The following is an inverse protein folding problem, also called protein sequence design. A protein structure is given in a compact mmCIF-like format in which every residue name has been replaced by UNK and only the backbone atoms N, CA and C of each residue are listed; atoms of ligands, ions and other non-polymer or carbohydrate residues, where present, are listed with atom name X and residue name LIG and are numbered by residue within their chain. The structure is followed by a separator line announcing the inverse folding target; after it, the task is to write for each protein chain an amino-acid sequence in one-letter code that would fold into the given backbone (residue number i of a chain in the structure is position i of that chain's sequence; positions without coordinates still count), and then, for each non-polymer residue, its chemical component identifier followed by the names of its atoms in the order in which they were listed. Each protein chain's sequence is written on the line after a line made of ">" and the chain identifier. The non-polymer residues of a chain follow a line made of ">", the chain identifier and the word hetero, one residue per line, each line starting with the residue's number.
data_IF_486117804097
#
_entry.id   IF_486117804097
#
_cell.length_a   1.000
_cell.length_b   1.000
_cell.length_c   1.000
_cell.angle_alpha   90.00
_cell.angle_beta   90.00
_cell.angle_gamma   90.00
#
_symmetry.space_group_name_H-M   'P 1'
#
loop_
_entity.id
_entity.type
_entity.pdbx_description
1 polymer ?
#
# COMPACT_ATOMS: atom_id res chain seq x y z
N UNK A 1 73.15 42.83 -33.75
CA UNK A 1 73.31 42.19 -32.56
C UNK A 1 72.92 42.02 -31.39
N UNK A 2 71.71 42.16 -31.13
CA UNK A 2 71.19 41.80 -29.57
C UNK A 2 70.59 40.08 -29.12
N UNK A 3 71.48 39.66 -28.36
CA UNK A 3 71.43 38.43 -27.89
C UNK A 3 70.30 38.23 -26.96
N UNK A 4 69.62 37.58 -27.37
CA UNK A 4 68.43 37.33 -26.76
C UNK A 4 68.86 36.04 -25.59
N UNK A 5 68.94 36.02 -23.99
CA UNK A 5 68.65 34.80 -23.16
C UNK A 5 67.85 34.21 -22.97
N UNK A 6 68.02 32.86 -22.84
CA UNK A 6 66.27 32.03 -23.01
C UNK A 6 65.92 31.97 -22.00
N UNK A 7 64.72 32.10 -21.40
CA UNK A 7 64.11 32.10 -19.61
C UNK A 7 64.38 30.32 -19.89
N UNK A 8 64.64 30.09 -18.97
CA UNK A 8 64.78 28.89 -17.67
C UNK A 8 63.03 28.85 -16.85
N UNK A 9 62.24 28.12 -17.36
CA UNK A 9 61.07 27.64 -16.94
C UNK A 9 61.50 26.21 -16.26
N UNK A 10 61.44 26.95 -15.00
CA UNK A 10 61.39 25.52 -14.04
C UNK A 10 59.82 25.02 -13.64
N UNK A 11 60.11 23.61 -13.50
CA UNK A 11 58.79 22.87 -13.59
C UNK A 11 59.00 23.26 -11.92
N UNK A 12 57.47 23.75 -11.51
CA UNK A 12 56.92 24.18 -10.17
C UNK A 12 56.62 22.44 -9.82
N UNK A 13 57.37 21.61 -9.28
CA UNK A 13 57.02 20.28 -8.72
C UNK A 13 55.74 20.25 -7.70
N UNK A 14 54.89 20.94 -7.78
CA UNK A 14 53.60 20.62 -6.58
C UNK A 14 53.35 19.33 -6.67
N UNK A 15 53.76 18.57 -5.47
CA UNK A 15 53.02 17.37 -4.85
C UNK A 15 51.99 17.38 -5.04
N UNK A 16 50.84 17.03 -5.21
CA UNK A 16 49.44 16.58 -5.22
C UNK A 16 49.35 16.25 -4.49
N UNK A 17 48.66 16.49 -3.04
CA UNK A 17 48.13 15.35 -2.00
C UNK A 17 48.20 14.02 -2.35
N UNK A 18 48.52 13.09 -1.68
CA UNK A 18 48.54 11.56 -2.29
C UNK A 18 46.64 10.99 -1.50
N UNK A 19 45.57 11.56 -2.70
CA UNK A 19 44.53 11.33 -2.54
C UNK A 19 44.25 9.54 -2.84
N UNK A 20 43.73 8.54 -1.62
CA UNK A 20 43.24 7.48 -1.85
C UNK A 20 42.73 6.88 -3.53
N UNK A 21 43.64 6.31 -4.28
CA UNK A 21 43.64 5.39 -5.61
C UNK A 21 41.96 5.66 -5.95
N UNK A 22 41.34 6.41 -7.33
CA UNK A 22 40.09 6.37 -7.52
C UNK A 22 39.15 5.17 -7.67
N UNK A 23 39.74 4.47 -7.36
CA UNK A 23 39.45 2.53 -7.64
C UNK A 23 39.01 2.45 -6.09
N UNK A 24 39.96 2.97 -5.24
CA UNK A 24 39.40 2.68 -3.70
C UNK A 24 38.67 3.92 -3.05
N UNK A 25 38.26 4.76 -3.31
CA UNK A 25 37.07 5.85 -2.98
C UNK A 25 36.13 5.33 -4.07
N UNK A 26 35.58 4.63 -5.22
CA UNK A 26 34.67 4.23 -5.71
C UNK A 26 34.44 2.89 -5.25
N UNK A 27 35.14 2.01 -4.58
CA UNK A 27 34.59 1.05 -4.24
C UNK A 27 34.42 0.87 -2.51
N UNK A 28 35.04 2.36 -1.76
CA UNK A 28 34.60 2.73 -0.52
C UNK A 28 33.22 3.16 -0.58
N UNK A 29 33.28 4.33 -1.18
CA UNK A 29 31.41 4.94 -1.63
C UNK A 29 30.37 3.60 -2.07
N UNK A 30 30.54 2.59 -2.77
CA UNK A 30 30.19 1.65 -3.06
C UNK A 30 29.83 0.88 -1.87
N UNK A 31 30.77 0.23 -1.21
CA UNK A 31 30.09 -0.27 0.35
C UNK A 31 29.13 0.79 0.81
N UNK A 32 29.83 1.76 1.63
CA UNK A 32 29.04 3.17 2.35
C UNK A 32 27.59 3.03 1.97
N UNK A 33 27.52 2.82 0.47
CA UNK A 33 25.90 3.12 0.26
C UNK A 33 25.30 1.35 0.43
N UNK A 34 25.72 0.35 0.17
CA UNK A 34 25.56 -1.00 0.15
C UNK A 34 25.05 -1.01 1.73
N UNK A 35 25.71 -0.62 2.71
CA UNK A 35 25.68 -0.87 4.28
C UNK A 35 24.72 0.51 4.73
N UNK A 36 24.75 1.35 4.04
CA UNK A 36 22.96 2.06 4.71
C UNK A 36 22.17 1.63 4.11
N UNK A 37 21.98 1.18 2.68
CA UNK A 37 20.60 1.09 2.22
C UNK A 37 20.24 -0.45 3.20
N UNK A 38 21.52 -1.28 3.62
CA UNK A 38 20.97 -2.64 4.15
C UNK A 38 20.33 -2.23 5.80
N UNK A 39 21.03 -0.93 6.11
CA UNK A 39 20.53 -0.63 7.38
C UNK A 39 19.24 0.12 6.99
N UNK A 40 18.88 0.58 6.53
CA UNK A 40 17.64 1.15 6.03
C UNK A 40 16.61 -0.09 6.01
N UNK A 41 17.00 -1.23 4.99
CA UNK A 41 16.14 -2.09 5.38
C UNK A 41 15.99 -3.05 5.66
N UNK A 42 16.72 -3.14 6.47
CA UNK A 42 16.76 -3.63 8.01
C UNK A 42 16.04 -3.01 9.36
N UNK A 43 16.12 -1.97 9.18
CA UNK A 43 15.27 -0.74 10.38
C UNK A 43 13.48 -0.55 9.28
N UNK A 44 13.76 -0.52 8.31
CA UNK A 44 11.63 -0.63 7.86
C UNK A 44 11.41 -2.18 7.85
N UNK A 45 12.28 -2.96 7.74
CA UNK A 45 11.95 -4.48 7.87
C UNK A 45 11.51 -5.17 9.05
N UNK A 46 12.16 -4.61 10.48
CA UNK A 46 12.19 -4.76 11.54
C UNK A 46 10.56 -4.89 12.47
N UNK A 47 9.72 -4.32 12.17
CA UNK A 47 8.62 -4.40 12.48
C UNK A 47 7.57 -5.51 12.26
N UNK A 48 7.40 -5.87 10.90
CA UNK A 48 7.32 -6.96 9.93
C UNK A 48 8.05 -8.33 10.63
N UNK A 49 9.04 -8.25 10.54
CA UNK A 49 10.11 -9.53 11.03
C UNK A 49 9.70 -9.67 12.46
N UNK A 50 9.30 -8.82 14.05
CA UNK A 50 9.20 -9.09 14.66
C UNK A 50 7.59 -9.21 15.05
N UNK A 51 6.81 -8.56 14.32
CA UNK A 51 5.23 -9.37 14.28
C UNK A 51 5.25 -10.93 13.85
N UNK A 52 5.88 -10.75 12.59
CA UNK A 52 5.79 -12.35 12.37
C UNK A 52 6.23 -13.45 12.71
N UNK A 53 8.09 -13.25 13.55
CA UNK A 53 8.56 -13.98 14.40
C UNK A 53 7.23 -14.33 16.14
N UNK A 54 7.09 -12.95 15.99
CA UNK A 54 6.56 -13.28 17.53
C UNK A 54 4.98 -13.78 17.81
N UNK A 55 4.23 -14.26 16.17
CA UNK A 55 3.03 -14.51 15.65
C UNK A 55 3.68 -16.21 16.14
N UNK A 56 4.71 -16.72 15.80
CA UNK A 56 4.71 -17.98 15.25
C UNK A 56 4.98 -18.87 17.11
N UNK A 57 5.69 -17.61 18.17
CA UNK A 57 5.76 -17.70 19.25
C UNK A 57 4.62 -18.26 20.11
N UNK A 58 4.23 -19.58 20.76
CA UNK A 58 3.53 -20.61 21.09
C UNK A 58 3.27 -19.80 22.70
N UNK A 59 4.14 -19.12 23.48
CA UNK A 59 4.26 -18.81 24.78
C UNK A 59 4.27 -17.71 24.91
N UNK A 60 3.10 -16.59 25.47
CA UNK A 60 2.80 -15.69 25.45
C UNK A 60 3.92 -14.78 26.30
N UNK A 61 4.33 -15.11 27.62
CA UNK A 61 5.30 -14.72 28.61
C UNK A 61 6.67 -14.64 27.91
N UNK A 62 6.70 -15.39 26.44
CA UNK A 62 7.85 -15.32 26.10
C UNK A 62 8.26 -14.35 25.30
N UNK A 63 6.84 -14.03 24.62
CA UNK A 63 6.61 -12.95 23.50
C UNK A 63 6.82 -11.40 24.42
N UNK A 64 6.68 -11.32 25.07
CA UNK A 64 6.46 -9.69 25.97
C UNK A 64 7.73 -10.09 26.44
N UNK A 65 8.48 -11.20 27.31
CA UNK A 65 10.04 -10.87 28.05
C UNK A 65 11.29 -11.07 26.87
N UNK A 66 11.09 -11.24 25.76
CA UNK A 66 11.92 -11.24 24.28
C UNK A 66 11.40 -9.72 23.80
N UNK A 67 10.73 -8.58 23.79
CA UNK A 67 10.34 -7.37 23.58
C UNK A 67 11.48 -6.63 23.43
N UNK A 68 12.46 -6.50 25.19
CA UNK A 68 13.57 -6.20 25.17
C UNK A 68 15.01 -6.66 24.61
N UNK A 69 14.95 -7.40 23.08
CA UNK A 69 16.22 -8.58 23.47
C UNK A 69 16.26 -8.81 21.79
N UNK A 70 17.34 -8.84 21.42
CA UNK A 70 17.50 -9.97 19.94
C UNK A 70 16.53 -10.70 19.68
N UNK A 71 15.93 -11.53 20.87
CA UNK A 71 15.15 -12.78 20.95
C UNK A 71 14.10 -12.35 20.36
N UNK A 72 13.43 -11.57 20.56
CA UNK A 72 12.31 -10.63 19.66
C UNK A 72 12.04 -10.67 17.81
N UNK A 73 12.88 -10.79 17.43
CA UNK A 73 13.22 -10.87 16.14
C UNK A 73 14.35 -12.68 15.70
N UNK A 74 14.29 -13.33 16.57
CA UNK A 74 14.52 -14.76 16.54
C UNK A 74 13.66 -16.15 16.85
N UNK A 75 13.44 -16.56 15.82
CA UNK A 75 12.52 -17.78 16.55
C UNK A 75 13.15 -18.57 17.65
N UNK A 76 13.05 -18.55 18.50
CA UNK A 76 13.71 -19.38 19.59
C UNK A 76 12.53 -19.80 20.97
N UNK A 77 12.53 -20.83 21.24
CA UNK A 77 13.49 -21.91 21.16
C UNK A 77 12.87 -22.20 19.16
N UNK A 78 14.02 -23.02 19.30
CA UNK A 78 13.69 -23.64 17.25
C UNK A 78 13.11 -25.40 18.67
N UNK A 79 12.28 -25.03 18.91
CA UNK A 79 11.25 -26.50 18.74
C UNK A 79 9.63 -26.25 18.11
N UNK A 80 9.16 -26.97 17.70
CA UNK A 80 7.73 -27.11 17.00
C UNK A 80 6.90 -27.51 18.13
N UNK A 81 6.25 -26.69 18.61
CA UNK A 81 4.64 -27.00 19.09
C UNK A 81 3.96 -27.46 18.22
N UNK A 82 3.15 -28.51 17.92
CA UNK A 82 1.80 -28.40 17.42
C UNK A 82 0.44 -27.91 18.18
N UNK A 83 -0.37 -27.45 17.35
CA UNK A 83 -1.48 -26.80 17.83
C UNK A 83 -2.11 -27.81 18.85
N UNK A 84 -2.71 -26.92 20.21
CA UNK A 84 -3.33 -27.77 21.41
C UNK A 84 -4.36 -26.84 21.50
N UNK A 85 -5.57 -27.67 21.93
CA UNK A 85 -6.93 -27.09 22.70
C UNK A 85 -6.67 -26.72 23.64
N UNK A 86 -7.23 -25.14 23.87
CA UNK A 86 -7.06 -24.11 25.56
C UNK A 86 -6.09 -24.39 26.51
N UNK A 87 -4.55 -24.01 25.85
CA UNK A 87 -3.45 -23.79 26.36
C UNK A 87 -3.82 -22.01 27.11
N UNK A 88 -4.30 -21.50 26.97
CA UNK A 88 -4.84 -20.57 27.64
C UNK A 88 -5.30 -20.13 28.88
N UNK A 89 -6.13 -21.24 29.30
CA UNK A 89 -6.98 -21.77 30.66
C UNK A 89 -5.84 -22.56 31.34
N UNK A 90 -4.69 -23.38 30.68
CA UNK A 90 -3.77 -24.07 31.30
C UNK A 90 -3.05 -23.39 32.36
N UNK A 91 -2.35 -24.23 33.35
CA UNK A 91 -1.29 -23.12 34.52
C UNK A 91 0.01 -23.03 33.61
N UNK A 92 0.74 -22.10 34.46
CA UNK A 92 1.94 -21.77 33.81
C UNK A 92 2.63 -22.60 33.89
N UNK A 93 2.91 -24.13 34.69
CA UNK A 93 3.79 -25.45 34.22
C UNK A 93 3.54 -26.16 33.02
N UNK A 94 1.98 -26.40 32.16
CA UNK A 94 2.00 -26.75 31.38
C UNK A 94 2.24 -25.52 29.89
N UNK A 95 1.94 -24.47 30.43
CA UNK A 95 2.18 -23.55 29.12
C UNK A 95 3.53 -23.73 29.10
N UNK A 96 4.43 -23.46 29.87
CA UNK A 96 5.81 -23.41 29.90
C UNK A 96 6.72 -24.62 28.71
N UNK A 97 5.61 -25.93 29.08
CA UNK A 97 5.94 -27.04 28.48
C UNK A 97 6.11 -27.09 26.91
N UNK A 98 5.37 -26.18 26.85
CA UNK A 98 5.13 -25.80 25.08
C UNK A 98 5.60 -24.62 24.93
N UNK A 99 6.81 -24.22 25.12
CA UNK A 99 7.30 -23.48 25.05
C UNK A 99 8.04 -23.34 23.65
N UNK A 100 7.81 -22.47 22.45
CA UNK A 100 8.50 -23.11 21.15
C UNK A 100 7.84 -22.59 20.21
N UNK A 101 7.94 -22.74 19.24
CA UNK A 101 7.24 -22.47 17.89
C UNK A 101 6.01 -23.41 16.84
N UNK A 102 5.18 -22.48 16.81
CA UNK A 102 3.84 -23.36 15.84
C UNK A 102 3.00 -22.70 15.48
N UNK A 103 1.71 -23.05 14.83
CA UNK A 103 0.92 -22.49 14.06
C UNK A 103 -0.27 -22.05 15.28
N UNK A 104 -0.03 -21.96 16.66
CA UNK A 104 -1.13 -22.15 17.83
C UNK A 104 -1.85 -20.84 17.23
N UNK A 105 -1.10 -19.64 17.42
CA UNK A 105 -1.98 -18.73 17.58
C UNK A 105 -2.76 -18.06 15.77
N UNK A 106 -2.17 -18.28 15.16
CA UNK A 106 -3.41 -18.66 13.94
C UNK A 106 -4.79 -19.28 14.20
N UNK A 107 -4.68 -20.27 14.41
CA UNK A 107 -5.31 -21.26 14.75
C UNK A 107 -6.79 -20.49 16.19
N UNK A 108 -6.02 -19.88 17.08
CA UNK A 108 -6.97 -19.50 17.70
C UNK A 108 -7.25 -17.96 17.45
N UNK A 109 -6.85 -17.19 16.51
CA UNK A 109 -7.60 -16.22 15.54
C UNK A 109 -8.69 -16.67 14.84
N UNK A 110 -8.74 -18.12 14.34
CA UNK A 110 -10.20 -18.13 13.62
C UNK A 110 -11.08 -19.08 14.68
N UNK A 111 -10.77 -19.59 15.66
CA UNK A 111 -11.51 -19.81 16.99
C UNK A 111 -12.30 -18.81 17.58
N UNK A 112 -11.66 -17.55 17.88
CA UNK A 112 -11.54 -16.76 18.26
C UNK A 112 -13.22 -15.76 17.96
N UNK A 113 -12.80 -15.70 16.45
CA UNK A 113 -13.86 -14.61 15.74
C UNK A 113 -13.70 -15.27 13.98
N UNK A 114 -14.81 -15.33 13.65
CA UNK A 114 -14.76 -15.60 12.00
C UNK A 114 -14.32 -14.58 11.09
N UNK A 115 -12.66 -15.20 11.08
CA UNK A 115 -11.73 -14.12 10.36
C UNK A 115 -11.86 -14.21 9.04
N UNK A 116 -12.01 -15.51 8.40
CA UNK A 116 -12.48 -15.97 7.12
C UNK A 116 -13.12 -14.94 6.62
N UNK A 117 -14.76 -14.32 7.64
CA UNK A 117 -15.49 -14.13 6.79
C UNK A 117 -15.34 -12.94 6.86
N UNK A 118 -14.45 -11.93 7.68
CA UNK A 118 -13.79 -10.56 7.89
C UNK A 118 -12.45 -10.38 6.19
N UNK A 119 -11.85 -11.63 6.34
CA UNK A 119 -10.92 -11.59 5.03
C UNK A 119 -11.80 -11.51 3.93
N UNK A 120 -12.75 -12.04 3.82
CA UNK A 120 -13.55 -12.55 2.60
C UNK A 120 -14.09 -10.62 1.97
N UNK A 121 -14.77 -9.98 3.33
CA UNK A 121 -15.13 -8.97 3.33
C UNK A 121 -14.39 -7.98 2.96
N UNK A 122 -13.05 -8.05 2.98
CA UNK A 122 -11.94 -6.82 2.96
C UNK A 122 -11.77 -6.89 1.49
N UNK A 123 -11.42 -8.35 1.19
CA UNK A 123 -10.85 -8.82 -0.20
C UNK A 123 -12.19 -7.86 -1.45
N UNK A 124 -13.56 -8.47 -1.29
CA UNK A 124 -14.56 -8.18 -1.87
C UNK A 124 -14.90 -6.65 -2.14
N UNK A 125 -14.74 -6.23 -0.87
CA UNK A 125 -14.93 -4.57 -0.74
C UNK A 125 -13.62 -4.22 -2.13
N UNK A 126 -12.83 -4.48 -1.25
CA UNK A 126 -11.75 -3.76 -1.80
C UNK A 126 -11.45 -4.17 -3.35
N UNK A 127 -11.49 -5.34 -3.94
CA UNK A 127 -11.38 -5.62 -5.16
C UNK A 127 -12.59 -5.00 -6.21
N UNK A 128 -13.52 -4.80 -5.60
CA UNK A 128 -14.74 -4.31 -6.48
C UNK A 128 -14.69 -2.64 -6.58
N UNK A 129 -14.42 -2.28 -5.41
CA UNK A 129 -13.89 -0.76 -5.38
C UNK A 129 -12.81 -0.32 -6.46
N UNK A 130 -11.95 -1.12 -6.05
CA UNK A 130 -10.77 -0.80 -7.25
C UNK A 130 -10.77 -0.77 -8.60
N UNK A 131 -11.70 -2.39 -9.04
CA UNK A 131 -12.26 -2.61 -10.03
C UNK A 131 -13.22 -1.65 -10.80
N UNK A 132 -14.04 -1.00 -9.87
CA UNK A 132 -14.94 -0.25 -10.69
C UNK A 132 -14.65 1.76 -10.38
N UNK A 133 -13.30 1.49 -9.82
CA UNK A 133 -13.15 2.39 -9.38
C UNK A 133 -12.05 2.93 -10.71
N UNK A 134 -10.86 2.28 -11.21
CA UNK A 134 -10.24 2.14 -12.53
C UNK A 134 -10.71 2.28 -13.91
N UNK A 135 -11.86 1.72 -14.01
CA UNK A 135 -12.95 1.68 -14.67
C UNK A 135 -13.59 3.51 -14.80
N UNK A 136 -14.08 3.77 -13.64
CA UNK A 136 -15.20 4.72 -13.86
C UNK A 136 -14.08 6.34 -13.72
N UNK A 137 -12.91 5.89 -13.13
CA UNK A 137 -12.32 7.21 -13.23
C UNK A 137 -11.47 7.56 -14.30
N UNK A 138 -11.04 6.06 -15.36
CA UNK A 138 -9.97 6.66 -16.43
C UNK A 138 -11.42 7.03 -17.47
N UNK A 139 -12.70 6.63 -17.51
CA UNK A 139 -13.65 7.33 -18.16
C UNK A 139 -13.91 8.48 -18.48
N UNK A 140 -14.14 8.78 -16.74
CA UNK A 140 -13.70 10.22 -16.58
C UNK A 140 -12.73 11.19 -16.38
N UNK A 141 -11.73 10.79 -16.94
CA UNK A 141 -9.86 11.05 -16.91
C UNK A 141 -9.83 11.46 -18.25
N UNK A 142 -10.36 10.83 -19.08
CA UNK A 142 -10.66 10.85 -20.69
C UNK A 142 -10.84 11.96 -21.39
N UNK A 143 -11.80 12.13 -21.36
CA UNK A 143 -12.61 13.48 -21.93
C UNK A 143 -11.74 15.06 -21.56
N UNK A 144 -11.57 14.65 -20.24
CA UNK A 144 -10.58 16.13 -19.76
C UNK A 144 -9.40 15.94 -20.24
N UNK A 145 -8.69 14.96 -20.42
CA UNK A 145 -7.69 14.66 -20.91
C UNK A 145 -7.11 15.16 -22.85
N UNK A 146 -8.55 14.10 -23.48
CA UNK A 146 -8.33 14.28 -24.61
C UNK A 146 -9.22 15.16 -25.67
N UNK A 147 -10.31 15.82 -25.16
CA UNK A 147 -11.66 16.30 -25.65
C UNK A 147 -11.49 17.79 -25.11
N UNK A 148 -11.77 18.59 -26.30
CA UNK A 148 -11.80 20.35 -26.10
C UNK A 148 -13.59 20.74 -26.09
N UNK A 149 -13.96 20.90 -24.83
CA UNK A 149 -15.42 21.13 -24.85
C UNK A 149 -15.04 22.71 -23.33
N UNK A 150 -16.50 23.55 -23.09
CA UNK A 150 -16.65 24.25 -22.76
C UNK A 150 -16.48 23.99 -20.76
N UNK A 151 -15.80 24.56 -19.97
CA UNK A 151 -15.95 23.99 -19.26
C UNK A 151 -15.02 22.74 -18.39
N UNK A 152 -14.18 21.99 -19.16
CA UNK A 152 -13.40 21.26 -18.82
C UNK A 152 -12.48 22.15 -17.84
N UNK A 153 -11.63 23.27 -18.12
CA UNK A 153 -10.72 23.18 -17.17
C UNK A 153 -11.38 23.60 -15.60
N UNK A 154 -12.86 24.37 -15.57
CA UNK A 154 -13.81 24.58 -14.30
C UNK A 154 -13.68 22.99 -13.37
N UNK A 155 -13.77 22.12 -14.49
CA UNK A 155 -14.24 20.72 -13.80
C UNK A 155 -12.68 19.99 -13.14
N UNK A 156 -11.81 20.64 -14.06
CA UNK A 156 -10.25 20.40 -13.72
C UNK A 156 -10.32 20.81 -12.76
N UNK A 157 -10.68 22.10 -12.46
CA UNK A 157 -9.76 22.93 -10.95
C UNK A 157 -10.57 22.44 -9.57
N UNK A 158 -11.68 22.12 -10.24
CA UNK A 158 -12.91 21.64 -9.19
C UNK A 158 -12.10 20.10 -8.21
N UNK A 159 -12.05 19.23 -9.32
CA UNK A 159 -10.92 17.74 -9.12
C UNK A 159 -10.45 18.18 -8.28
N UNK A 160 -9.13 19.13 -8.80
CA UNK A 160 -7.84 19.40 -7.91
C UNK A 160 -8.37 19.90 -6.66
N UNK A 161 -9.10 20.88 -6.35
CA UNK A 161 -9.94 21.26 -5.18
C UNK A 161 -10.06 19.81 -3.99
N UNK A 162 -10.99 19.15 -4.88
CA UNK A 162 -11.35 18.05 -3.72
C UNK A 162 -10.25 17.09 -3.31
N UNK A 163 -9.22 16.99 -3.80
CA UNK A 163 -8.28 16.17 -2.99
C UNK A 163 -7.52 17.03 -1.95
N UNK A 164 -7.88 18.22 -1.92
CA UNK A 164 -7.16 18.61 -0.66
C UNK A 164 -8.10 19.05 0.84
N UNK A 165 -9.86 18.41 0.46
CA UNK A 165 -10.52 18.07 1.43
C UNK A 165 -9.84 16.80 2.07
N UNK A 166 -9.61 16.72 3.67
CA UNK A 166 -9.29 15.71 4.26
C UNK A 166 -11.05 14.89 4.06
N UNK A 167 -10.14 13.56 4.28
CA UNK A 167 -11.92 12.43 4.29
C UNK A 167 -12.72 12.58 5.74
N UNK A 168 -11.80 12.61 6.36
CA UNK A 168 -12.23 12.42 8.56
C UNK A 168 -13.71 13.93 8.03
N UNK A 169 -13.44 15.06 7.27
CA UNK A 169 -14.07 16.23 7.35
C UNK A 169 -15.39 16.21 7.00
N UNK A 170 -15.19 15.04 5.58
CA UNK A 170 -16.81 14.58 4.84
C UNK A 170 -17.16 13.39 5.13
N UNK A 171 -16.73 12.47 6.57
CA UNK A 171 -17.05 11.84 6.36
C UNK A 171 -18.71 11.52 7.25
N UNK A 172 -18.86 12.59 8.24
CA UNK A 172 -20.27 12.59 8.82
C UNK A 172 -21.02 12.73 8.17
N UNK A 173 -20.94 14.05 7.20
CA UNK A 173 -21.91 14.41 6.25
C UNK A 173 -22.05 12.88 5.21
N UNK A 174 -21.22 12.73 5.07
CA UNK A 174 -21.06 11.13 3.58
C UNK A 174 -22.11 10.14 4.47
N UNK A 175 -22.08 9.89 5.70
CA UNK A 175 -22.79 8.77 6.76
C UNK A 175 -23.92 9.41 7.00
N UNK A 176 -24.30 10.64 7.05
CA UNK A 176 -25.91 11.10 7.38
C UNK A 176 -26.60 10.90 5.47
N UNK A 177 -25.98 11.53 4.28
CA UNK A 177 -26.42 11.11 3.33
C UNK A 177 -26.72 9.60 2.83
N UNK A 178 -25.92 8.57 3.37
CA UNK A 178 -26.35 7.33 3.17
C UNK A 178 -27.28 6.75 3.62
N UNK A 179 -27.60 7.15 5.27
CA UNK A 179 -28.84 7.10 6.04
C UNK A 179 -30.11 7.60 4.60
N UNK A 180 -30.05 8.05 3.97
CA UNK A 180 -31.06 8.90 3.42
C UNK A 180 -31.81 7.89 1.87
N UNK A 181 -30.86 7.40 1.21
CA UNK A 181 -30.35 6.88 0.29
C UNK A 181 -31.91 5.53 -0.11
N UNK A 182 -32.03 5.91 -1.09
CA UNK A 182 -33.40 4.56 -1.41
C UNK A 182 -31.97 3.31 -1.09
N UNK A 183 -32.19 1.85 -0.53
CA UNK A 183 -31.52 0.90 -1.10
C UNK A 183 -32.34 0.23 -1.80
N UNK A 184 -31.11 -0.79 -2.62
CA UNK A 184 -31.40 -1.30 -3.87
C UNK A 184 -31.92 -2.86 -3.38
N UNK A 185 -33.18 -2.90 -3.47
CA UNK A 185 -34.08 -3.99 -2.63
C UNK A 185 -35.05 -3.48 -2.49
N UNK A 186 -34.80 -2.54 -1.58
CA UNK A 186 -36.11 -1.75 -1.46
C UNK A 186 -35.89 -1.37 0.57
N UNK A 187 -36.16 -0.06 0.81
CA UNK A 187 -36.11 0.49 2.23
C UNK A 187 -35.02 1.94 2.43
N UNK A 188 -34.80 2.02 2.84
CA UNK A 188 -34.25 3.28 2.86
C UNK A 188 -33.23 3.45 4.18
N UNK A 189 -31.38 3.67 3.42
CA UNK A 189 -29.86 3.98 4.01
C UNK A 189 -29.48 2.71 4.07
N UNK A 190 -28.31 3.27 3.48
CA UNK A 190 -27.03 1.94 3.02
C UNK A 190 -26.64 0.92 3.93
N UNK A 191 -26.56 1.23 5.28
CA UNK A 191 -26.33 0.72 6.84
C UNK A 191 -25.97 -0.42 6.51
N UNK A 192 -24.90 -0.92 7.10
CA UNK A 192 -25.17 -2.84 6.94
C UNK A 192 -24.98 -3.42 5.49
N UNK A 193 -24.37 -2.82 4.84
CA UNK A 193 -24.13 -2.99 3.06
C UNK A 193 -22.67 -3.04 2.65
N UNK A 194 -22.89 -3.74 1.83
CA UNK A 194 -21.32 -3.51 1.14
C UNK A 194 -21.51 -2.32 0.10
N UNK A 195 -22.85 -1.54 -0.17
CA UNK A 195 -22.88 -1.15 -1.01
C UNK A 195 -22.57 0.57 -0.68
N UNK A 196 -22.52 0.52 1.21
CA UNK A 196 -22.04 1.89 1.67
C UNK A 196 -20.69 1.55 1.54
N UNK A 197 -19.68 0.40 1.75
CA UNK A 197 -18.33 0.40 1.54
C UNK A 197 -18.05 0.87 0.35
N UNK A 198 -18.65 0.33 -0.84
CA UNK A 198 -18.06 0.58 -2.21
C UNK A 198 -18.44 1.83 -3.37
N UNK A 199 -19.67 1.89 -2.52
CA UNK A 199 -20.35 3.29 -4.16
C UNK A 199 -19.18 4.48 -3.78
N UNK A 200 -19.44 4.76 -2.32
CA UNK A 200 -19.23 6.20 -2.18
C UNK A 200 -17.30 6.56 -2.29
N UNK A 201 -16.87 5.72 -2.67
CA UNK A 201 -15.71 5.35 -3.25
C UNK A 201 -15.01 5.13 -4.81
N UNK A 202 -16.07 4.54 -5.04
CA UNK A 202 -15.53 4.11 -6.77
C UNK A 202 -14.75 4.98 -7.59
N UNK A 203 -15.59 6.60 -7.48
CA UNK A 203 -15.38 7.75 -7.97
C UNK A 203 -14.73 8.54 -7.12
N UNK A 204 -12.75 8.94 -7.54
CA UNK A 204 -12.27 9.86 -6.38
C UNK A 204 -11.27 10.03 -7.22
N UNK A 205 -11.00 11.95 -6.85
CA UNK A 205 -10.92 13.24 -7.37
C UNK A 205 -9.00 12.52 -8.09
N UNK A 206 -8.25 12.04 -6.70
CA UNK A 206 -6.88 12.01 -6.95
C UNK A 206 -6.99 10.84 -7.96
N UNK A 207 -7.17 9.78 -8.22
CA UNK A 207 -7.19 8.80 -9.29
C UNK A 207 -7.69 9.46 -10.66
N UNK A 208 -8.84 10.29 -10.89
CA UNK A 208 -8.78 10.75 -11.85
C UNK A 208 -7.97 11.89 -12.27
N UNK A 209 -7.37 12.17 -11.64
CA UNK A 209 -6.21 13.55 -11.63
C UNK A 209 -5.16 12.88 -12.26
N UNK A 210 -4.85 11.51 -11.20
CA UNK A 210 -3.39 10.75 -11.84
C UNK A 210 -3.64 9.78 -13.26
N UNK A 211 -4.48 9.89 -13.53
CA UNK A 211 -5.28 9.36 -15.33
C UNK A 211 -5.18 10.14 -16.02
N UNK A 212 -6.06 11.30 -15.85
CA UNK A 212 -5.72 12.58 -16.53
C UNK A 212 -4.37 13.01 -16.95
N UNK A 213 -3.13 13.51 -15.63
CA UNK A 213 -1.72 14.07 -16.08
C UNK A 213 -1.15 12.79 -16.90
N UNK A 214 -1.62 11.36 -16.81
CA UNK A 214 -0.89 10.15 -17.91
C UNK A 214 -1.49 10.13 -18.92
N UNK A 215 -2.91 10.77 -19.27
CA UNK A 215 -3.61 10.72 -20.72
C UNK A 215 -2.98 11.83 -21.50
N UNK A 216 -2.59 13.10 -20.49
CA UNK A 216 -1.65 14.27 -21.67
C UNK A 216 -0.82 14.47 -21.79
N UNK A 217 -0.12 13.33 -21.34
CA UNK A 217 1.77 12.56 -21.92
C UNK A 217 1.41 12.16 -23.06
N UNK A 218 0.33 11.21 -23.35
CA UNK A 218 0.14 10.22 -24.67
C UNK A 218 -0.17 11.30 -25.90
N UNK A 219 1.05 11.23 -27.23
CA UNK A 219 1.00 11.74 -28.04
C UNK A 219 -0.28 12.02 -28.70
N UNK A 220 -0.82 13.08 -29.36
CA UNK A 220 -2.26 13.38 -29.51
C UNK A 220 -2.39 12.96 -31.10
N UNK A 221 -1.11 12.59 -31.96
CA UNK A 221 -1.04 11.77 -33.07
C UNK A 221 -1.62 10.87 -33.43
N UNK A 222 -2.12 10.16 -32.27
CA UNK A 222 -2.56 8.87 -32.33
C UNK A 222 -3.74 8.69 -32.13
N UNK A 223 -4.26 9.94 -31.79
CA UNK A 223 -5.74 10.42 -31.86
C UNK A 223 -6.45 10.60 -33.11
N UNK A 224 -5.71 11.86 -33.85
CA UNK A 224 -6.19 12.20 -34.68
C UNK A 224 -5.45 11.47 -36.07
N UNK A 225 -4.79 10.42 -36.32
CA UNK A 225 -5.06 9.30 -36.97
C UNK A 225 -5.61 8.65 -36.50
N UNK A 226 -6.16 8.25 -36.01
CA UNK A 226 -7.55 7.09 -35.70
C UNK A 226 -8.50 8.28 -35.54
N UNK A 227 -8.97 9.25 -36.15
CA UNK A 227 -10.33 10.42 -36.38
C UNK A 227 -10.24 9.83 -37.85
N UNK A 228 -9.16 10.62 -38.81
CA UNK A 228 -8.99 10.16 -39.91
C UNK A 228 -9.29 9.00 -40.49
N UNK A 229 -9.00 8.00 -39.95
CA UNK A 229 -9.76 6.37 -40.15
C UNK A 229 -11.29 6.53 -39.43
N UNK A 230 -12.07 7.06 -39.03
CA UNK A 230 -12.84 6.73 -38.79
C UNK A 230 -13.56 6.48 -37.42
N UNK A 231 -12.65 5.97 -36.65
CA UNK A 231 -12.83 5.71 -35.50
C UNK A 231 -13.11 6.46 -34.44
N UNK A 232 -14.30 6.01 -33.75
CA UNK A 232 -15.27 6.48 -32.64
C UNK A 232 -14.17 6.44 -31.55
N UNK A 233 -14.77 7.77 -30.76
CA UNK A 233 -13.84 8.33 -29.18
C UNK A 233 -13.70 7.07 -28.29
N UNK A 234 -14.90 6.58 -28.03
CA UNK A 234 -15.15 5.63 -27.54
C UNK A 234 -14.04 4.33 -27.57
N UNK A 235 -14.12 3.91 -28.87
CA UNK A 235 -13.08 2.95 -29.80
C UNK A 235 -11.73 3.61 -29.37
N UNK A 236 -11.21 5.00 -29.54
CA UNK A 236 -9.98 5.58 -29.39
C UNK A 236 -9.60 5.51 -27.75
N UNK A 237 -10.52 5.45 -26.94
CA UNK A 237 -10.05 5.32 -25.35
C UNK A 237 -9.56 3.80 -24.82
N UNK A 238 -10.55 2.81 -25.83
CA UNK A 238 -10.46 1.31 -25.51
C UNK A 238 -9.25 1.03 -26.68
N UNK A 239 -9.14 1.16 -27.43
CA UNK A 239 -7.82 0.49 -28.49
C UNK A 239 -6.76 1.40 -28.09
N UNK A 240 -6.66 2.66 -28.23
CA UNK A 240 -5.48 2.98 -27.98
C UNK A 240 -4.65 4.10 -26.68
N UNK A 241 -5.82 4.42 -25.83
CA UNK A 241 -5.70 5.25 -24.46
C UNK A 241 -5.42 4.03 -23.48
N UNK A 242 -6.31 3.10 -23.26
CA UNK A 242 -6.20 2.03 -22.15
C UNK A 242 -5.04 1.50 -22.37
N UNK A 243 -4.87 0.79 -23.52
CA UNK A 243 -3.48 -0.30 -23.76
C UNK A 243 -1.85 0.04 -23.74
N UNK A 244 -1.91 1.91 -24.37
CA UNK A 244 -0.94 2.79 -23.82
C UNK A 244 -1.13 3.23 -22.52
N UNK A 245 -1.51 3.23 -21.61
CA UNK A 245 -1.82 3.81 -20.04
C UNK A 245 -1.47 2.54 -19.13
N UNK A 246 -1.25 1.07 -19.34
CA UNK A 246 -0.97 0.08 -18.47
C UNK A 246 -0.51 0.38 -17.39
N UNK A 247 0.73 1.53 -17.32
CA UNK A 247 1.59 1.74 -16.19
C UNK A 247 0.68 2.61 -15.13
N UNK A 248 -0.56 3.73 -15.56
CA UNK A 248 -0.94 4.35 -14.63
C UNK A 248 -1.98 3.58 -14.22
N UNK A 249 -2.67 2.89 -14.86
CA UNK A 249 -3.81 1.85 -14.44
C UNK A 249 -2.86 0.88 -13.11
N UNK A 250 -1.93 0.20 -13.40
CA UNK A 250 -1.43 -0.39 -12.10
C UNK A 250 -1.32 0.80 -10.90
N UNK A 251 -0.43 1.81 -11.07
CA UNK A 251 -0.02 2.54 -9.99
C UNK A 251 -1.49 2.81 -9.28
N UNK A 252 -2.21 3.99 -10.36
CA UNK A 252 -4.12 3.94 -9.30
C UNK A 252 -4.49 2.05 -9.03
N UNK A 253 -4.11 1.45 -9.07
CA UNK A 253 -4.89 -0.17 -8.54
C UNK A 253 -4.15 -0.45 -7.37
N UNK A 254 -2.82 0.13 -7.39
CA UNK A 254 -1.93 0.10 -5.79
C UNK A 254 -2.61 0.41 -4.83
N UNK A 255 -2.56 1.93 -5.25
CA UNK A 255 -2.96 3.31 -4.85
C UNK A 255 -4.43 3.36 -3.72
N UNK A 256 -5.54 2.70 -5.01
CA UNK A 256 -6.74 2.99 -4.47
C UNK A 256 -6.73 1.31 -3.62
N UNK A 257 -6.07 0.29 -3.98
CA UNK A 257 -6.09 -0.71 -2.81
C UNK A 257 -5.55 -0.49 -1.66
N UNK A 258 -4.24 0.06 -1.92
CA UNK A 258 -3.61 0.64 -0.02
C UNK A 258 -4.42 1.55 1.02
N UNK A 259 -4.82 2.31 0.00
CA UNK A 259 -6.26 3.14 0.68
C UNK A 259 -7.45 2.63 1.37
N UNK A 260 -8.45 1.10 0.33
CA UNK A 260 -9.30 1.00 0.54
C UNK A 260 -9.10 -0.45 1.69
N UNK A 261 -7.66 -1.00 1.83
CA UNK A 261 -7.48 -2.27 2.49
C UNK A 261 -7.28 -1.85 4.21
N UNK A 262 -6.49 -0.37 4.00
CA UNK A 262 -6.34 -0.31 5.22
C UNK A 262 -8.01 0.89 6.06
N UNK A 263 -8.73 1.12 4.82
CA UNK A 263 -9.73 1.85 5.47
C UNK A 263 -10.77 1.37 7.08
N UNK A 264 -10.44 2.31 7.98
CA UNK A 264 -11.07 1.77 9.42
C UNK A 264 -12.04 2.93 9.72
N UNK A 265 -12.12 4.00 9.48
CA UNK A 265 -13.05 5.18 9.97
C UNK A 265 -14.33 4.72 9.29
N UNK A 266 -14.16 4.53 8.52
CA UNK A 266 -15.70 4.75 7.33
C UNK A 266 -16.56 3.64 7.60
N UNK A 267 -15.83 2.21 7.87
CA UNK A 267 -16.89 0.66 8.07
C UNK A 267 -16.82 0.88 9.62
N UNK A 268 -15.93 1.66 10.55
CA UNK A 268 -16.56 1.88 11.73
C UNK A 268 -17.94 2.61 11.64
N UNK A 269 -18.15 3.83 10.77
CA UNK A 269 -19.01 4.86 11.11
C UNK A 269 -19.87 4.02 10.42
N UNK A 270 -20.39 2.99 9.96
CA UNK A 270 -21.81 2.86 8.89
C UNK A 270 -21.58 1.00 9.23
N UNK A 271 -20.90 0.49 9.51
CA UNK A 271 -21.15 -1.05 9.44
C UNK A 271 -20.65 -1.08 11.35
N UNK A 272 -22.23 -2.08 11.46
CA UNK A 272 -22.64 -2.22 13.02
C UNK A 272 -22.27 -3.93 13.10
N UNK A 273 -23.59 -4.45 11.80
CA UNK A 273 -23.45 -5.93 12.27
C UNK A 273 -21.87 -6.63 11.43
N UNK A 274 -21.57 -8.08 12.23
CA UNK A 274 -20.36 -8.20 12.14
C UNK A 274 -20.60 -9.06 10.79
N UNK A 275 -21.48 -9.14 9.93
CA UNK A 275 -21.95 -9.92 8.54
C UNK A 275 -20.93 -9.28 7.64
N UNK A 276 -20.83 -7.59 7.82
CA UNK A 276 -20.20 -7.12 6.77
C UNK A 276 -19.04 -6.35 7.57
N UNK A 277 -18.67 -6.38 8.49
CA UNK A 277 -17.48 -5.97 9.10
C UNK A 277 -16.14 -6.32 8.07
N UNK A 278 -15.32 -5.38 7.54
CA UNK A 278 -14.05 -5.69 7.21
C UNK A 278 -12.52 -5.47 8.29
N UNK A 279 -11.30 -6.47 8.21
CA UNK A 279 -10.48 -6.92 8.93
C UNK A 279 -10.12 -5.75 9.76
N UNK A 280 -9.94 -4.47 8.95
CA UNK A 280 -9.65 -2.92 10.05
C UNK A 280 -10.30 -3.17 11.16
N UNK A 281 -11.73 -3.08 11.35
CA UNK A 281 -12.52 -3.15 11.97
C UNK A 281 -12.50 -4.35 13.17
N UNK A 282 -12.54 -5.25 12.34
CA UNK A 282 -12.39 -6.34 13.01
C UNK A 282 -11.08 -6.82 14.25
N UNK A 283 -10.14 -6.15 13.36
CA UNK A 283 -8.37 -5.98 14.29
C UNK A 283 -8.98 -5.35 15.64
N UNK A 284 -9.27 -3.85 15.52
CA UNK A 284 -10.01 -3.42 16.53
C UNK A 284 -10.23 -3.88 17.27
N UNK A 285 -11.75 -4.53 17.23
CA UNK A 285 -12.60 -5.45 18.38
C UNK A 285 -11.48 -6.30 19.06
N UNK A 286 -10.80 -7.08 18.18
CA UNK A 286 -9.96 -8.20 18.68
C UNK A 286 -9.01 -7.72 19.32
N UNK A 287 -8.02 -6.73 19.28
CA UNK A 287 -7.43 -5.83 20.26
C UNK A 287 -7.97 -5.26 21.77
N UNK A 288 -9.53 -5.29 21.40
CA UNK A 288 -10.00 -4.86 23.18
C UNK A 288 -10.31 -6.00 23.42
N UNK A 289 -10.30 -7.27 23.17
CA UNK A 289 -10.76 -8.42 24.38
C UNK A 289 -9.75 -8.55 25.29
N UNK A 290 -10.24 -9.54 26.34
CA UNK A 290 -9.69 -9.25 27.77
C UNK A 290 -9.56 -10.70 27.96
N UNK A 291 -8.45 -11.77 28.61
CA UNK A 291 -7.68 -11.86 28.54
C UNK A 291 -6.33 -10.76 27.11
N UNK A 292 -5.86 -9.91 26.80
CA UNK A 292 -5.08 -9.62 25.40
C UNK A 292 -3.60 -10.55 25.43
N UNK A 293 -4.14 -11.54 24.74
CA UNK A 293 -2.78 -12.05 23.64
C UNK A 293 -2.37 -11.55 22.65
N UNK A 294 -1.07 -11.35 22.90
CA UNK A 294 -0.24 -10.81 21.88
C UNK A 294 0.23 -11.93 20.56
N UNK A 295 0.63 -12.90 21.04
CA UNK A 295 0.90 -13.86 20.16
C UNK A 295 -0.53 -13.96 19.01
N UNK A 296 -1.67 -13.80 19.40
CA UNK A 296 -2.84 -14.06 18.62
C UNK A 296 -2.46 -12.79 18.06
N UNK A 297 -3.08 -11.75 18.84
CA UNK A 297 -2.58 -10.14 18.31
C UNK A 297 -1.54 -10.24 16.60
N UNK A 298 -0.66 -10.58 17.18
CA UNK A 298 0.53 -10.80 15.98
C UNK A 298 0.36 -11.47 14.89
N UNK A 299 -0.70 -12.84 14.97
CA UNK A 299 -0.78 -13.39 14.10
C UNK A 299 -2.02 -12.93 13.20
N UNK A 300 -3.08 -12.24 13.80
CA UNK A 300 -3.80 -11.64 13.50
C UNK A 300 -3.43 -10.33 12.43
N UNK A 301 -2.16 -9.71 12.83
CA UNK A 301 -1.77 -9.00 12.11
C UNK A 301 -1.41 -8.99 10.94
N UNK A 302 -0.44 -10.31 11.11
CA UNK A 302 0.11 -10.87 9.83
C UNK A 302 -0.51 -11.57 8.73
N UNK A 303 -1.70 -11.93 9.43
CA UNK A 303 -2.75 -12.53 8.26
C UNK A 303 -3.09 -11.42 7.43
N UNK A 304 -3.68 -10.05 8.27
CA UNK A 304 -4.53 -8.88 7.57
C UNK A 304 -3.17 -8.42 6.79
N UNK A 305 -1.66 -8.23 6.81
CA UNK A 305 -0.56 -7.75 6.45
C UNK A 305 -0.42 -8.92 4.71
N UNK A 306 -0.12 -10.04 4.98
CA UNK A 306 -0.21 -10.87 3.93
C UNK A 306 -0.90 -10.30 2.45
N UNK A 307 -1.94 -10.05 2.32
CA UNK A 307 -2.41 -9.44 1.09
C UNK A 307 -1.70 -8.37 0.21
N UNK A 308 -1.64 -7.60 1.24
CA UNK A 308 -0.63 -6.46 1.01
C UNK A 308 1.08 -6.44 0.63
N UNK A 309 1.39 -7.33 1.09
CA UNK A 309 2.86 -7.94 0.52
C UNK A 309 2.63 -8.52 -0.63
N UNK A 310 1.84 -9.22 -0.83
CA UNK A 310 1.64 -10.47 -2.40
C UNK A 310 1.08 -9.25 -3.15
N UNK A 311 0.64 -8.59 -2.91
CA UNK A 311 0.11 -7.46 -4.06
C UNK A 311 1.65 -6.43 -4.41
N UNK A 312 2.26 -6.27 -2.94
CA UNK A 312 3.60 -5.51 -3.42
C UNK A 312 4.57 -6.13 -4.45
N UNK A 313 4.40 -7.59 -3.90
CA UNK A 313 5.79 -8.81 -4.92
C UNK A 313 5.27 -8.74 -6.00
N UNK A 314 3.74 -8.54 -6.05
CA UNK A 314 3.22 -9.02 -7.39
C UNK A 314 3.49 -7.58 -8.53
N UNK A 315 3.46 -6.17 -7.76
CA UNK A 315 3.42 -5.73 -8.63
C UNK A 315 4.92 -4.54 -8.50
N UNK A 316 5.86 -4.74 -7.77
CA UNK A 316 6.95 -3.79 -7.29
C UNK A 316 7.75 -3.80 -8.70
N UNK A 317 7.76 -4.51 -9.89
CA UNK A 317 8.20 -3.87 -11.03
C UNK A 317 7.71 -2.53 -11.78
N UNK A 318 6.82 -3.15 -11.29
CA UNK A 318 5.25 -1.52 -11.99
C UNK A 318 5.95 -0.63 -11.16
N UNK A 319 5.91 -0.40 -9.68
CA UNK A 319 6.11 0.27 -9.36
C UNK A 319 7.44 1.10 -9.41
N UNK A 320 8.87 0.24 -9.38
CA UNK A 320 9.94 0.75 -9.89
C UNK A 320 9.84 1.70 -10.88
N UNK A 321 9.62 1.50 -11.76
CA UNK A 321 9.59 1.89 -13.39
C UNK A 321 8.40 3.73 -13.36
N UNK A 322 7.67 3.61 -12.60
CA UNK A 322 7.13 4.59 -12.39
C UNK A 322 7.68 5.86 -11.62
N UNK A 323 8.48 5.30 -10.74
CA UNK A 323 9.25 5.89 -9.27
C UNK A 323 10.09 6.62 -10.17
N UNK A 324 11.26 5.93 -11.04
CA UNK A 324 12.14 6.01 -11.72
C UNK A 324 12.08 7.40 -12.51
N UNK A 325 10.82 6.89 -13.44
CA UNK A 325 10.26 8.00 -14.42
C UNK A 325 10.21 9.25 -13.62
N UNK A 326 9.62 9.33 -12.89
CA UNK A 326 9.25 10.92 -12.00
C UNK A 326 10.52 11.43 -11.76
N UNK A 327 11.53 10.86 -11.16
CA UNK A 327 12.77 11.19 -11.24
C UNK A 327 14.12 11.35 -11.73
N UNK A 328 13.81 11.35 -13.06
CA UNK A 328 14.89 12.01 -13.99
C UNK A 328 14.14 13.27 -14.81
N UNK A 329 13.93 14.06 -14.42
CA UNK A 329 13.33 15.41 -14.62
C UNK A 329 14.01 16.13 -14.02
N UNK A 330 15.35 16.05 -13.99
CA UNK A 330 16.50 17.41 -13.43
C UNK A 330 17.75 17.24 -14.18
#
# INVERSE_FOLDING_TARGET
>A
MSTQTPIQVHPVGGKMPHGLPYRFRKTAKAILNYTVMTLLACFFAFPLVFMMVSAIKTNETQITSDVGGLRAFVPYPLRFVPPVDRLDDAPAEIRNAYTGLGPQNFFDVFRRMPFGRFLWNSILVTTTTVGLGLLVNSIAAYPLARLKWKGRNVVLAAIVALIIIPFEAVAIPLMLLTTRLPRPGGGIGWHDTYIVQIIPFVADAFSIYLFYQFFIGIPKDLDEAAIMDGVSRLRIYWNIIVPNSRPVFATVAILKFLWVWGSYLWPLLVIRLPEYRPLTVAMQEFFGQYPRLWGDTLAFATMTTLPVLVLFLAFQRWFIRSVAATGIKG
#
